data_IF_774871399451
#
_entry.id   IF_774871399451
#
_cell.length_a   1.000
_cell.length_b   1.000
_cell.length_c   1.000
_cell.angle_alpha   90.00
_cell.angle_beta   90.00
_cell.angle_gamma   90.00
#
_symmetry.space_group_name_H-M   'P 1'
#
loop_
_entity.id
_entity.type
_entity.pdbx_description
1 polymer ?
#
# COMPACT_ATOMS: atom_id res chain seq x y z
N UNK A 1 2.26 -2.82 34.88
CA UNK A 1 1.86 -3.31 33.74
C UNK A 1 1.22 -2.73 32.36
N UNK A 2 1.10 -1.48 32.94
CA UNK A 2 0.12 -0.42 31.68
C UNK A 2 2.06 0.19 31.28
N UNK A 3 2.81 0.34 32.01
CA UNK A 3 3.94 1.06 31.36
C UNK A 3 4.61 -0.17 30.58
N UNK A 4 4.35 -1.37 30.89
CA UNK A 4 5.29 -2.59 30.11
C UNK A 4 4.45 -2.78 29.12
N UNK A 5 3.02 -2.56 29.35
CA UNK A 5 2.48 -2.75 27.93
C UNK A 5 2.42 -1.42 26.80
N UNK A 6 2.51 -0.27 27.25
CA UNK A 6 3.27 0.75 26.72
C UNK A 6 4.25 0.49 25.89
N UNK A 7 5.56 -0.16 26.52
CA UNK A 7 6.52 -0.28 25.93
C UNK A 7 6.59 -0.87 24.86
N UNK A 8 6.03 -2.49 25.11
CA UNK A 8 5.85 -3.33 24.15
C UNK A 8 5.12 -2.93 22.75
N UNK A 9 3.73 -2.19 22.94
CA UNK A 9 3.35 -1.65 21.57
C UNK A 9 3.81 -0.25 21.01
N UNK A 10 4.80 0.45 21.70
CA UNK A 10 5.70 1.65 21.41
C UNK A 10 6.91 0.77 20.45
N UNK A 11 7.21 -0.24 21.12
CA UNK A 11 8.40 -1.25 20.37
C UNK A 11 7.87 -2.38 19.23
N UNK A 12 6.40 -2.23 19.28
CA UNK A 12 5.88 -3.36 18.12
C UNK A 12 5.20 -1.87 16.63
N UNK A 13 5.46 -0.88 17.33
CA UNK A 13 4.86 0.19 16.04
C UNK A 13 6.28 0.32 15.25
N UNK A 14 7.40 0.32 16.26
CA UNK A 14 8.74 1.19 15.35
C UNK A 14 8.76 -0.04 14.57
N UNK A 15 8.89 -1.04 15.29
CA UNK A 15 9.20 -2.22 14.46
C UNK A 15 8.80 -2.84 13.27
N UNK A 16 7.47 -2.41 13.37
CA UNK A 16 6.41 -2.12 12.19
C UNK A 16 6.61 -1.37 11.18
N UNK A 17 6.84 -0.24 11.58
CA UNK A 17 7.25 0.73 10.82
C UNK A 17 8.49 0.59 10.41
N UNK A 18 9.53 -0.24 10.80
CA UNK A 18 10.66 0.00 10.16
C UNK A 18 10.77 -1.55 9.16
N UNK A 19 9.68 -2.71 9.31
CA UNK A 19 9.40 -3.56 8.30
C UNK A 19 8.71 -2.65 6.91
N UNK A 20 7.52 -1.72 7.19
CA UNK A 20 7.33 -1.07 5.54
C UNK A 20 8.55 0.05 5.12
N UNK A 21 9.26 0.69 5.97
CA UNK A 21 10.63 1.40 5.66
C UNK A 21 11.24 0.48 4.64
N UNK A 22 11.38 -1.08 4.76
CA UNK A 22 12.26 -1.86 3.86
C UNK A 22 12.22 -1.88 2.71
N UNK A 23 10.35 -1.83 2.50
CA UNK A 23 9.51 -1.75 1.35
C UNK A 23 9.85 -0.63 0.37
N UNK A 24 10.58 0.23 0.79
CA UNK A 24 11.12 1.39 -0.18
C UNK A 24 12.69 0.75 -1.04
N UNK A 25 13.40 0.09 -0.37
CA UNK A 25 14.39 -1.02 -1.13
C UNK A 25 13.61 -2.03 -1.89
N UNK A 26 12.42 -2.53 -1.73
CA UNK A 26 12.01 -3.10 -2.43
C UNK A 26 11.01 -2.52 -3.73
N UNK A 27 10.79 -1.94 -3.34
CA UNK A 27 10.11 -0.70 -4.70
C UNK A 27 11.23 -0.41 -5.80
N UNK A 28 12.45 0.11 -4.87
CA UNK A 28 13.41 0.20 -5.66
C UNK A 28 13.85 -0.66 -6.45
N UNK A 29 14.05 -2.03 -6.04
CA UNK A 29 14.49 -3.28 -6.60
C UNK A 29 13.61 -3.88 -7.82
N UNK A 30 12.32 -3.38 -7.38
CA UNK A 30 11.24 -4.24 -8.41
C UNK A 30 11.49 -3.09 -9.42
N UNK A 31 11.26 -1.93 -9.49
CA UNK A 31 11.09 -0.85 -10.86
C UNK A 31 12.42 -1.11 -11.41
N UNK A 32 13.79 -0.80 -10.43
CA UNK A 32 14.72 -1.29 -11.44
C UNK A 32 15.39 -1.71 -12.01
N UNK A 33 14.21 -3.21 -11.53
CA UNK A 33 14.55 -4.52 -12.40
C UNK A 33 13.57 -4.35 -13.86
N UNK A 34 12.34 -4.27 -13.56
CA UNK A 34 11.38 -3.53 -14.62
C UNK A 34 11.40 -2.88 -15.64
N UNK A 35 11.87 -2.10 -15.25
CA UNK A 35 12.39 -0.68 -16.04
C UNK A 35 13.57 -0.90 -17.12
N UNK A 36 13.83 -0.26 -18.15
CA UNK A 36 14.74 -0.77 -19.16
C UNK A 36 16.02 -0.17 -18.44
N UNK A 37 17.22 -0.53 -18.73
CA UNK A 37 18.42 -0.06 -18.54
C UNK A 37 19.21 1.69 -17.93
N UNK A 38 18.51 2.12 -19.09
CA UNK A 38 18.52 3.47 -19.54
C UNK A 38 18.20 3.98 -18.14
N UNK A 39 16.83 3.76 -17.88
CA UNK A 39 16.12 4.34 -17.05
C UNK A 39 16.70 4.23 -15.06
N UNK A 40 17.43 2.74 -14.91
CA UNK A 40 17.64 2.47 -13.59
C UNK A 40 18.21 3.47 -12.69
N UNK A 41 18.91 3.98 -13.17
CA UNK A 41 19.12 5.35 -12.27
C UNK A 41 18.42 6.19 -11.85
N UNK A 42 17.46 6.88 -12.65
CA UNK A 42 16.46 7.63 -12.27
C UNK A 42 15.39 6.80 -11.08
N UNK A 43 15.41 5.54 -11.34
CA UNK A 43 14.79 4.75 -10.31
C UNK A 43 15.44 4.56 -9.16
N UNK A 44 16.60 4.53 -9.11
CA UNK A 44 16.80 4.95 -7.76
C UNK A 44 16.89 5.99 -6.81
N UNK A 45 17.40 7.12 -8.11
CA UNK A 45 17.10 8.77 -7.43
C UNK A 45 15.94 8.75 -7.07
N UNK A 46 15.00 8.72 -7.75
CA UNK A 46 13.23 8.67 -7.73
C UNK A 46 12.62 8.45 -6.09
N UNK A 47 13.38 7.08 -5.83
CA UNK A 47 12.24 6.33 -4.30
C UNK A 47 13.01 6.95 -3.54
N UNK A 48 14.53 7.12 -3.32
CA UNK A 48 15.45 7.95 -2.37
C UNK A 48 14.65 9.31 -2.29
N UNK A 49 14.26 10.65 -3.27
CA UNK A 49 13.69 11.39 -2.73
C UNK A 49 12.36 11.48 -2.62
N UNK A 50 11.44 10.70 -2.97
CA UNK A 50 10.28 10.43 -2.94
C UNK A 50 9.90 10.16 -1.35
N UNK A 51 10.85 9.35 -1.36
CA UNK A 51 11.17 8.63 0.59
C UNK A 51 11.03 9.72 1.51
N UNK A 52 12.24 10.86 1.38
CA UNK A 52 12.46 11.95 1.79
C UNK A 52 11.51 13.24 1.87
N UNK A 53 11.01 13.34 0.69
CA UNK A 53 9.83 13.90 0.58
C UNK A 53 8.48 13.15 1.48
N UNK A 54 8.40 12.34 1.43
CA UNK A 54 7.18 12.05 2.26
C UNK A 54 7.11 12.26 3.63
N UNK A 55 8.79 11.82 4.19
CA UNK A 55 8.86 12.29 5.34
C UNK A 55 8.56 13.34 6.19
N UNK A 56 9.55 14.38 5.59
CA UNK A 56 9.39 15.51 5.56
C UNK A 56 7.80 16.38 5.45
N UNK A 57 7.52 15.70 4.10
CA UNK A 57 5.56 16.65 4.29
C UNK A 57 4.77 16.02 4.94
N UNK A 58 4.97 14.70 5.33
CA UNK A 58 4.04 14.53 6.58
C UNK A 58 3.97 14.96 8.03
N UNK A 59 5.68 15.14 8.24
CA UNK A 59 6.24 15.86 9.65
C UNK A 59 4.87 17.43 9.24
N UNK A 60 5.44 18.03 7.99
CA UNK A 60 5.10 19.85 8.35
C UNK A 60 3.85 19.96 7.96
N UNK A 61 2.88 19.27 7.45
CA UNK A 61 2.01 19.33 6.69
C UNK A 61 1.02 18.20 7.13
N UNK A 62 1.17 17.00 6.50
CA UNK A 62 0.58 15.51 6.01
C UNK A 62 -0.06 14.92 7.59
N UNK A 63 0.69 14.90 9.09
CA UNK A 63 0.27 14.30 10.27
C UNK A 63 -0.73 15.67 10.32
N UNK A 64 -1.08 16.48 10.25
CA UNK A 64 -1.48 17.37 10.88
C UNK A 64 -3.19 17.25 10.22
N UNK A 65 -3.49 17.00 8.90
CA UNK A 65 -4.09 16.80 8.16
C UNK A 65 -4.92 15.22 8.22
N UNK A 66 -4.25 14.41 8.60
CA UNK A 66 -4.63 13.08 8.79
C UNK A 66 -5.43 12.85 10.28
N UNK A 67 -4.73 13.41 11.45
CA UNK A 67 -4.83 13.69 12.48
C UNK A 67 -5.44 14.53 13.00
N UNK A 68 -6.54 15.57 12.22
CA UNK A 68 -6.92 17.24 13.12
C UNK A 68 -7.13 17.26 14.31
N UNK A 69 -7.35 18.23 14.95
CA UNK A 69 -8.17 18.50 16.02
C UNK A 69 -9.48 18.48 16.10
N UNK A 70 -9.61 19.12 14.31
CA UNK A 70 -11.39 19.41 14.11
C UNK A 70 -11.55 19.17 12.72
N UNK A 71 -12.97 19.03 12.07
CA UNK A 71 -13.33 18.93 10.67
C UNK A 71 -14.36 20.21 10.43
N UNK A 72 -14.42 20.42 9.08
CA UNK A 72 -15.86 20.75 8.56
C UNK A 72 -16.32 19.25 7.55
N UNK A 73 -17.73 18.89 8.21
CA UNK A 73 -18.62 18.44 8.08
C UNK A 73 -17.77 16.76 7.80
N UNK A 74 -16.59 16.31 8.92
CA UNK A 74 -15.94 15.23 8.37
C UNK A 74 -15.23 14.72 6.85
N UNK A 75 -15.44 15.60 6.04
CA UNK A 75 -14.57 15.68 5.07
C UNK A 75 -13.86 16.90 5.00
N UNK A 76 -13.10 17.72 5.26
CA UNK A 76 -11.74 18.81 5.08
C UNK A 76 -12.01 18.71 6.38
N UNK A 77 -10.40 18.06 6.84
CA UNK A 77 -9.74 18.10 8.50
C UNK A 77 -9.57 19.57 8.76
N UNK A 78 -9.53 20.19 9.68
CA UNK A 78 -8.47 21.15 10.05
C UNK A 78 -7.13 20.95 10.10
N UNK A 79 -6.06 21.80 10.27
CA UNK A 79 -4.43 21.90 10.00
C UNK A 79 -4.11 21.74 12.13
N UNK A 80 -3.65 20.85 11.94
CA UNK A 80 -3.21 21.09 13.59
C UNK A 80 -0.98 20.78 13.09
N UNK A 81 -0.15 21.46 13.72
CA UNK A 81 0.79 21.56 13.58
C UNK A 81 1.60 20.23 14.69
N UNK A 82 2.24 19.31 14.44
CA UNK A 82 2.65 18.55 14.58
C UNK A 82 4.23 18.81 14.87
N UNK A 83 5.26 20.19 14.04
CA UNK A 83 6.94 20.25 14.08
C UNK A 83 7.28 20.10 15.13
N UNK A 84 6.37 20.93 16.15
CA UNK A 84 7.28 20.34 17.66
C UNK A 84 6.56 19.76 18.43
N UNK A 85 6.38 18.47 17.76
CA UNK A 85 6.22 17.10 18.73
C UNK A 85 7.19 17.04 19.71
N UNK A 86 6.29 17.20 21.04
CA UNK A 86 6.49 16.92 22.07
C UNK A 86 7.45 15.55 22.46
N UNK A 87 9.00 15.43 22.84
CA UNK A 87 9.41 14.38 23.46
C UNK A 87 9.64 14.17 24.82
N UNK A 88 8.75 14.84 25.37
CA UNK A 88 8.75 14.10 26.98
C UNK A 88 7.15 12.87 27.25
N UNK A 89 7.01 12.55 28.22
CA UNK A 89 6.31 11.03 27.97
C UNK A 89 5.03 11.67 28.96
N UNK A 90 5.19 12.56 29.04
CA UNK A 90 3.93 13.89 29.81
C UNK A 90 3.00 14.14 28.80
N UNK A 91 3.51 14.66 27.36
CA UNK A 91 2.45 15.05 26.50
C UNK A 91 1.78 13.83 25.79
N UNK A 92 3.00 12.85 25.40
CA UNK A 92 2.78 11.90 24.36
C UNK A 92 2.87 10.76 24.95
N UNK A 93 2.48 10.29 25.81
CA UNK A 93 2.70 9.07 26.84
C UNK A 93 1.10 8.56 27.32
N UNK A 94 1.72 7.83 28.31
CA UNK A 94 0.03 6.94 28.78
C UNK A 94 -0.88 7.75 29.64
N UNK A 95 -0.16 8.94 29.57
CA UNK A 95 -1.00 10.04 30.52
C UNK A 95 -2.15 10.73 29.73
N UNK A 96 -2.23 10.27 28.30
CA UNK A 96 -3.00 10.81 26.97
C UNK A 96 -3.75 9.78 26.71
N UNK A 97 -3.85 8.41 27.60
CA UNK A 97 -4.50 7.67 26.98
C UNK A 97 -4.04 6.44 26.01
N UNK A 98 -2.48 6.79 25.70
CA UNK A 98 -2.19 6.17 24.09
C UNK A 98 -1.86 4.91 24.40
N UNK A 99 -1.93 4.01 23.67
CA UNK A 99 -1.83 2.56 23.73
C UNK A 99 -0.08 2.44 23.25
N UNK A 100 0.38 3.27 22.66
CA UNK A 100 2.12 3.56 22.11
C UNK A 100 2.00 5.33 21.76
N UNK A 101 3.81 5.16 21.90
CA UNK A 101 4.30 6.80 21.41
C UNK A 101 3.34 7.36 20.27
N UNK A 102 2.67 8.68 20.32
CA UNK A 102 2.73 9.50 19.05
C UNK A 102 3.92 9.46 17.84
N UNK A 103 5.28 9.38 18.60
CA UNK A 103 6.42 9.61 18.08
C UNK A 103 6.43 7.94 16.96
N UNK A 104 5.85 6.93 17.68
CA UNK A 104 5.70 5.63 16.87
C UNK A 104 4.67 5.79 15.98
N UNK A 105 3.66 6.19 16.50
CA UNK A 105 2.19 6.49 15.62
C UNK A 105 3.33 7.20 14.05
N UNK A 106 3.62 8.15 14.42
CA UNK A 106 4.16 9.22 13.09
C UNK A 106 4.86 8.48 12.35
N UNK A 107 6.03 7.88 13.13
CA UNK A 107 7.31 6.74 12.46
C UNK A 107 5.88 5.84 11.52
N UNK A 108 5.08 4.65 11.84
CA UNK A 108 4.36 3.93 11.62
C UNK A 108 3.28 4.28 10.43
N UNK A 109 3.06 5.64 10.24
CA UNK A 109 2.30 5.96 9.53
C UNK A 109 3.04 6.92 8.35
N UNK A 110 3.95 7.62 8.57
CA UNK A 110 4.69 7.88 7.35
C UNK A 110 4.86 7.09 6.45
N UNK A 111 5.56 5.79 6.46
CA UNK A 111 5.59 4.98 5.98
C UNK A 111 4.42 4.29 4.93
N UNK A 112 3.03 4.29 5.61
CA UNK A 112 2.68 4.28 4.28
C UNK A 112 2.28 5.22 3.26
N UNK A 113 2.50 6.68 3.67
CA UNK A 113 2.09 8.03 2.75
C UNK A 113 3.32 7.89 1.75
N UNK A 114 4.64 7.25 2.25
CA UNK A 114 5.43 6.96 1.32
C UNK A 114 5.34 5.49 0.37
N UNK A 115 4.87 5.00 0.84
CA UNK A 115 4.04 3.33 0.25
C UNK A 115 3.13 4.10 -1.39
N UNK A 116 2.28 4.51 -0.67
CA UNK A 116 1.61 5.22 -1.49
C UNK A 116 1.29 5.93 -2.57
N UNK A 117 2.79 7.09 -2.54
CA UNK A 117 3.81 7.65 -3.69
C UNK A 117 4.92 6.66 -4.07
N UNK A 118 5.08 5.44 -3.96
CA UNK A 118 6.25 4.31 -4.40
C UNK A 118 5.48 3.73 -5.63
N UNK A 119 3.58 3.49 -5.59
CA UNK A 119 3.12 3.15 -6.38
C UNK A 119 2.97 4.10 -7.32
N UNK A 120 2.73 5.43 -7.59
CA UNK A 120 2.97 6.43 -8.45
C UNK A 120 4.55 6.35 -9.40
N UNK A 121 5.53 5.83 -8.22
CA UNK A 121 6.99 5.94 -8.89
C UNK A 121 7.06 4.81 -10.17
N UNK A 122 6.49 3.42 -9.71
CA UNK A 122 6.70 2.59 -10.75
C UNK A 122 5.63 2.80 -12.01
N UNK A 123 4.23 3.44 -12.02
CA UNK A 123 3.47 3.86 -13.28
C UNK A 123 4.16 4.55 -13.95
N UNK A 124 4.72 5.35 -13.39
CA UNK A 124 5.32 6.94 -14.62
C UNK A 124 6.95 6.36 -14.97
N UNK A 125 7.37 5.49 -14.84
CA UNK A 125 8.67 5.01 -14.80
C UNK A 125 9.11 5.17 -16.45
N UNK A 126 10.31 5.83 -16.77
CA UNK A 126 11.19 5.94 -18.11
C UNK A 126 10.22 6.84 -18.96
N UNK A 127 9.21 8.02 -18.32
CA UNK A 127 8.82 9.09 -18.79
C UNK A 127 8.54 10.32 -18.25
N UNK A 128 8.39 9.94 -16.80
CA UNK A 128 8.53 11.19 -15.88
C UNK A 128 9.76 12.04 -15.21
N UNK A 129 9.49 13.17 -15.77
CA UNK A 129 11.08 13.92 -15.40
C UNK A 129 10.59 14.22 -13.78
N UNK A 130 12.46 13.99 -12.81
CA UNK A 130 12.23 13.78 -11.98
C UNK A 130 11.65 15.28 -11.00
N UNK A 131 11.89 16.24 -11.61
CA UNK A 131 11.61 17.93 -10.77
C UNK A 131 10.33 18.10 -11.05
N UNK A 132 9.08 17.28 -11.64
CA UNK A 132 7.91 17.06 -11.64
C UNK A 132 7.31 16.28 -10.64
N UNK A 133 7.95 15.19 -10.80
CA UNK A 133 7.79 13.99 -10.16
C UNK A 133 7.78 13.96 -8.75
N UNK A 134 8.50 14.99 -7.85
CA UNK A 134 8.97 15.39 -6.78
C UNK A 134 8.27 16.59 -6.12
N UNK A 135 7.83 17.34 -7.36
CA UNK A 135 6.65 18.21 -7.05
C UNK A 135 5.56 17.57 -6.58
N UNK A 136 5.49 16.67 -7.86
CA UNK A 136 3.80 15.91 -6.86
C UNK A 136 4.22 14.90 -5.49
N UNK A 137 4.99 14.71 -5.86
CA UNK A 137 5.31 13.83 -4.43
C UNK A 137 4.94 14.62 -3.02
N UNK A 138 5.42 15.79 -2.99
CA UNK A 138 5.01 17.41 -1.95
C UNK A 138 3.68 16.99 -2.50
N UNK A 139 2.94 17.14 -3.45
CA UNK A 139 1.49 17.45 -2.75
C UNK A 139 0.90 16.23 -2.74
N UNK A 140 1.31 15.10 -3.22
CA UNK A 140 0.12 13.65 -2.83
C UNK A 140 0.85 13.65 -1.06
N UNK A 141 2.32 13.53 -0.67
CA UNK A 141 2.74 13.13 0.55
C UNK A 141 2.00 14.39 1.74
N UNK A 142 1.81 15.14 1.30
CA UNK A 142 1.32 16.57 2.44
C UNK A 142 0.32 16.65 2.38
N UNK A 143 -0.72 16.63 1.04
CA UNK A 143 -2.42 17.22 1.12
C UNK A 143 -3.21 15.87 1.10
N UNK A 144 -2.76 15.36 -0.93
CA UNK A 144 -3.66 14.10 -0.89
C UNK A 144 -3.83 12.87 -0.22
N UNK A 145 -2.96 12.83 -0.06
CA UNK A 145 -3.20 11.08 0.50
C UNK A 145 -3.65 11.74 2.78
N UNK A 146 -2.91 12.72 3.27
CA UNK A 146 -3.60 12.74 4.24
C UNK A 146 -4.79 13.58 4.00
N UNK A 147 -5.27 14.04 3.48
CA UNK A 147 -6.66 14.16 3.62
C UNK A 147 -7.73 12.94 3.51
N UNK A 148 -7.18 12.27 2.31
CA UNK A 148 -8.20 10.99 2.02
C UNK A 148 -7.87 10.29 3.31
N UNK A 149 -6.83 9.90 3.96
CA UNK A 149 -6.58 9.15 5.07
C UNK A 149 -7.27 9.43 6.10
N UNK A 150 -7.25 10.68 6.62
CA UNK A 150 -8.15 11.20 7.91
C UNK A 150 -9.79 11.14 7.75
N UNK A 151 -10.37 10.76 5.64
CA UNK A 151 -11.41 10.22 5.71
C UNK A 151 -12.21 8.44 6.30
N UNK A 152 -10.53 8.21 6.78
CA UNK A 152 -10.89 6.49 7.22
C UNK A 152 -10.50 6.67 8.80
N UNK A 153 -9.16 6.50 8.34
CA UNK A 153 -8.50 6.51 9.49
C UNK A 153 -8.04 7.83 10.55
N UNK A 154 -8.64 8.69 10.30
CA UNK A 154 -8.46 9.90 10.74
C UNK A 154 -10.15 10.66 11.42
N UNK A 155 -11.27 9.75 11.66
CA UNK A 155 -12.07 9.86 12.04
C UNK A 155 -13.27 10.62 11.25
N UNK A 156 -12.91 10.61 9.27
CA UNK A 156 -13.77 11.63 8.94
C UNK A 156 -14.91 10.82 8.23
N UNK A 157 -15.41 11.11 7.34
CA UNK A 157 -16.72 10.51 7.02
C UNK A 157 -17.23 9.43 6.68
N UNK A 158 -15.88 8.32 6.02
CA UNK A 158 -15.77 7.11 5.88
C UNK A 158 -15.88 6.16 7.00
N UNK A 159 -15.26 6.49 8.32
CA UNK A 159 -15.16 5.98 9.22
C UNK A 159 -16.51 6.00 10.11
N UNK A 160 -17.14 7.18 9.99
CA UNK A 160 -18.53 7.57 10.44
C UNK A 160 -19.45 7.06 9.85
N UNK A 161 -18.91 6.49 8.46
CA UNK A 161 -20.39 5.25 7.24
C UNK A 161 -19.83 4.05 8.09
N UNK A 162 -18.96 3.97 8.62
CA UNK A 162 -18.87 2.44 9.12
C UNK A 162 -17.63 1.57 8.04
N UNK A 163 -16.95 2.33 7.35
CA UNK A 163 -15.66 1.71 6.40
C UNK A 163 -14.78 0.90 6.68
N UNK A 164 -14.70 -0.43 6.60
CA UNK A 164 -13.45 -1.14 7.39
C UNK A 164 -12.38 -0.81 6.22
N UNK A 165 -11.10 -1.01 6.30
CA UNK A 165 -9.88 -0.71 5.55
C UNK A 165 -8.77 -1.35 6.60
N UNK A 166 -8.90 -2.42 7.34
CA UNK A 166 -7.64 -2.46 8.31
C UNK A 166 -6.15 -1.99 8.00
N UNK A 167 -5.79 -2.21 6.96
CA UNK A 167 -4.46 -2.00 6.59
C UNK A 167 -4.13 -1.20 5.72
N UNK A 168 -5.34 -0.78 4.46
CA UNK A 168 -5.25 0.09 3.30
C UNK A 168 -5.19 -0.32 2.40
N UNK A 169 -5.80 -1.55 1.68
CA UNK A 169 -6.26 -1.97 0.37
C UNK A 169 -6.77 -1.02 -0.62
N UNK A 170 -7.87 -0.13 -0.35
CA UNK A 170 -8.47 1.51 -0.30
C UNK A 170 -7.79 2.50 -0.08
N UNK A 171 -7.36 2.39 1.35
CA UNK A 171 -6.32 4.03 1.88
C UNK A 171 -5.16 3.93 1.29
N UNK A 172 -4.62 3.07 1.16
CA UNK A 172 -2.94 3.57 0.49
C UNK A 172 -3.00 2.76 -1.10
N UNK A 173 -3.45 1.66 -1.40
CA UNK A 173 -3.30 0.61 -2.60
C UNK A 173 -4.10 1.77 -3.40
N UNK A 174 -5.18 1.82 -3.68
CA UNK A 174 -6.10 2.59 -4.61
C UNK A 174 -5.63 3.56 -4.63
N UNK A 175 -5.49 4.60 -3.31
CA UNK A 175 -5.24 6.00 -3.34
C UNK A 175 -4.06 6.11 -4.07
N UNK A 176 -2.39 5.36 -4.13
CA UNK A 176 -1.50 5.44 -4.88
C UNK A 176 -2.03 5.15 -6.15
N UNK A 177 -2.60 3.79 -6.69
CA UNK A 177 -2.41 3.96 -7.41
C UNK A 177 -3.97 4.75 -8.54
N UNK A 178 -4.47 5.29 -7.54
CA UNK A 178 -5.96 6.49 -9.02
C UNK A 178 -4.92 7.47 -8.89
N UNK A 179 -3.68 8.12 -8.16
CA UNK A 179 -3.09 9.05 -8.53
C UNK A 179 -1.98 8.74 -9.49
N UNK A 180 -1.57 7.55 -9.72
CA UNK A 180 -1.15 7.03 -10.35
C UNK A 180 -1.72 7.00 -12.22
N UNK A 181 -2.67 6.43 -12.09
CA UNK A 181 -3.33 6.58 -13.01
C UNK A 181 -3.84 7.77 -13.65
N UNK A 182 -4.24 8.91 -12.96
CA UNK A 182 -4.61 10.02 -13.24
C UNK A 182 -2.84 11.08 -14.00
N UNK A 183 -2.30 10.55 -13.55
CA UNK A 183 -0.87 11.20 -13.95
C UNK A 183 -0.60 10.48 -15.31
N UNK A 184 -0.90 9.00 -15.18
CA UNK A 184 -0.30 8.21 -16.70
C UNK A 184 -1.18 8.99 -17.84
N UNK A 185 -2.05 8.84 -17.26
CA UNK A 185 -3.26 9.42 -18.65
C UNK A 185 -3.09 10.85 -19.16
N UNK A 186 -2.21 11.69 -18.11
CA UNK A 186 -1.92 12.96 -18.60
C UNK A 186 -0.56 12.91 -19.06
N UNK A 187 0.70 12.50 -19.13
CA UNK A 187 2.00 12.04 -19.38
C UNK A 187 1.79 11.13 -20.66
N UNK A 188 0.48 10.13 -20.97
CA UNK A 188 0.86 9.20 -22.18
C UNK A 188 1.65 8.04 -21.91
N UNK A 189 2.07 7.19 -23.01
CA UNK A 189 2.84 6.22 -22.94
C UNK A 189 4.32 6.60 -23.12
N UNK A 190 5.34 5.58 -23.00
CA UNK A 190 6.58 5.93 -23.05
C UNK A 190 6.46 5.99 -24.48
N UNK A 191 7.67 6.73 -25.17
CA UNK A 191 8.46 6.75 -26.45
C UNK A 191 8.21 5.02 -27.02
N UNK A 192 7.98 4.96 -28.07
CA UNK A 192 7.71 3.63 -28.57
C UNK A 192 7.09 2.34 -27.87
N UNK A 193 6.28 2.34 -26.73
CA UNK A 193 5.45 1.44 -26.34
C UNK A 193 4.36 1.00 -27.57
N UNK A 194 3.94 1.57 -28.04
CA UNK A 194 2.87 1.42 -28.70
C UNK A 194 3.25 1.74 -30.47
N UNK A 195 3.17 0.67 -31.40
CA UNK A 195 3.07 1.08 -32.99
C UNK A 195 2.09 1.69 -33.65
N UNK A 196 2.34 2.90 -34.80
CA UNK A 196 1.81 3.12 -35.62
C UNK A 196 -0.27 2.46 -35.68
N UNK A 197 -0.57 0.93 -35.21
CA UNK A 197 -1.50 0.38 -35.63
C UNK A 197 -2.07 0.11 -33.89
N UNK A 198 -1.59 0.75 -33.36
CA UNK A 198 -1.79 0.28 -31.76
C UNK A 198 -1.16 -1.01 -31.14
N UNK A 199 -0.36 -1.61 -31.59
CA UNK A 199 -0.36 -2.49 -30.94
C UNK A 199 0.75 -2.34 -30.17
N UNK A 200 0.82 -3.06 -28.66
CA UNK A 200 1.59 -2.86 -27.64
C UNK A 200 2.76 -3.80 -28.28
N UNK A 201 4.43 -2.73 -27.79
CA UNK A 201 5.87 -3.47 -28.39
C UNK A 201 5.94 -3.70 -26.52
N UNK A 202 6.78 -5.18 -26.36
CA UNK A 202 7.32 -5.71 -25.67
C UNK A 202 8.77 -4.31 -25.31
N UNK A 203 8.56 -3.94 -23.81
CA UNK A 203 9.66 -3.37 -23.35
C UNK A 203 10.12 -3.95 -22.05
N UNK A 204 11.33 -5.01 -21.95
CA UNK A 204 12.04 -5.95 -21.55
C UNK A 204 12.48 -4.74 -20.00
N UNK A 205 12.78 -5.44 -18.81
CA UNK A 205 13.05 -5.04 -17.97
C UNK A 205 14.56 -5.42 -17.71
N UNK A 206 15.30 -4.49 -17.08
CA UNK A 206 16.56 -4.21 -17.35
C UNK A 206 17.37 -5.70 -16.23
N UNK A 207 16.52 -6.64 -15.41
CA UNK A 207 17.08 -7.20 -14.21
C UNK A 207 16.15 -7.53 -13.82
N UNK A 208 15.46 -9.07 -14.08
CA UNK A 208 14.35 -10.01 -13.52
C UNK A 208 14.37 -10.58 -12.18
N UNK A 209 15.62 -11.30 -11.96
CA UNK A 209 16.48 -11.35 -10.57
C UNK A 209 16.19 -10.27 -9.46
N UNK A 210 16.77 -8.81 -10.48
CA UNK A 210 16.70 -8.07 -9.03
C UNK A 210 15.04 -7.46 -8.84
N UNK A 211 14.36 -7.64 -9.93
CA UNK A 211 12.57 -7.58 -9.64
C UNK A 211 12.32 -8.41 -8.83
N UNK A 212 12.66 -9.93 -8.43
CA UNK A 212 12.22 -10.47 -7.94
C UNK A 212 12.13 -10.34 -6.33
N UNK A 213 13.49 -10.06 -6.54
CA UNK A 213 14.47 -9.55 -4.81
C UNK A 213 13.54 -8.47 -4.62
N UNK A 214 13.02 -7.48 -5.25
CA UNK A 214 12.06 -6.56 -4.73
C UNK A 214 10.99 -7.12 -4.43
N UNK A 215 10.13 -8.23 -4.71
CA UNK A 215 9.22 -8.38 -4.47
C UNK A 215 9.09 -9.51 -2.96
N UNK A 216 10.42 -10.15 -3.26
CA UNK A 216 10.79 -10.68 -1.70
C UNK A 216 10.34 -9.60 -0.63
N UNK A 217 11.22 -8.45 -0.70
CA UNK A 217 11.64 -7.35 0.63
C UNK A 217 9.98 -6.45 0.30
N UNK A 218 9.22 -6.40 -0.51
CA UNK A 218 7.68 -6.12 -0.58
C UNK A 218 7.15 -6.84 0.63
N UNK A 219 7.08 -8.40 0.41
CA UNK A 219 6.57 -9.51 0.77
C UNK A 219 6.97 -9.54 2.76
N UNK A 220 8.84 -9.14 2.58
CA UNK A 220 8.83 -9.32 4.60
C UNK A 220 8.31 -8.00 4.88
N UNK A 221 8.12 -6.62 4.23
CA UNK A 221 8.02 -5.78 4.74
C UNK A 221 6.37 -5.64 4.93
N UNK A 222 5.53 -6.58 4.15
CA UNK A 222 4.19 -6.58 4.24
C UNK A 222 3.59 -6.89 5.70
N UNK A 223 4.88 -7.89 6.29
CA UNK A 223 4.12 -8.52 7.51
C UNK A 223 4.10 -7.36 8.51
N UNK A 224 5.13 -6.02 8.85
CA UNK A 224 4.64 -5.55 9.34
C UNK A 224 3.54 -3.92 8.72
N UNK A 225 3.42 -4.43 7.10
CA UNK A 225 2.49 -3.44 6.78
C UNK A 225 1.40 -4.06 7.26
N UNK A 226 0.39 -5.19 7.16
CA UNK A 226 -0.89 -5.60 7.73
C UNK A 226 -0.72 -5.84 9.20
N UNK A 227 0.59 -6.83 9.79
CA UNK A 227 0.48 -7.02 11.35
C UNK A 227 0.83 -5.65 11.75
N UNK A 228 1.46 -4.68 11.78
CA UNK A 228 1.48 -3.45 12.28
C UNK A 228 0.06 -2.86 12.45
N UNK A 229 -0.42 -2.71 11.60
CA UNK A 229 -1.97 -2.03 11.62
C UNK A 229 -2.97 -2.90 12.61
N UNK A 230 -2.57 -3.83 13.72
CA UNK A 230 -3.42 -4.58 14.61
C UNK A 230 -3.13 -3.57 15.88
N UNK A 231 -2.02 -2.57 15.79
CA UNK A 231 -1.52 -1.22 16.29
C UNK A 231 -1.18 -1.66 17.87
N UNK A 232 -1.70 -2.65 18.53
CA UNK A 232 -1.27 -3.29 19.89
C UNK A 232 -0.89 -4.47 19.74
N UNK A 233 0.13 -5.20 20.77
CA UNK A 233 0.74 -6.48 20.55
C UNK A 233 0.28 -7.43 22.56
N UNK A 234 0.35 -6.31 23.02
CA UNK A 234 0.76 -6.43 24.74
C UNK A 234 -0.44 -7.17 25.16
N UNK A 235 -1.26 -7.60 24.75
CA UNK A 235 -2.37 -8.44 25.53
C UNK A 235 -2.63 -9.69 24.43
N UNK A 236 -3.53 -10.59 25.46
CA UNK A 236 -3.43 -12.27 24.41
C UNK A 236 -3.79 -12.19 23.07
N UNK A 237 -5.20 -11.09 22.87
CA UNK A 237 -6.19 -11.55 21.62
C UNK A 237 -5.30 -10.42 20.90
N UNK A 238 -4.95 -9.31 21.10
CA UNK A 238 -4.63 -8.78 19.76
C UNK A 238 -2.84 -9.88 19.75
N UNK A 239 -2.26 -10.59 20.55
CA UNK A 239 -0.94 -11.09 20.31
C UNK A 239 -1.52 -12.61 19.18
N UNK A 240 -2.87 -13.00 19.26
CA UNK A 240 -3.61 -14.05 18.24
C UNK A 240 -4.17 -13.21 17.32
N UNK A 241 -4.39 -12.21 17.33
CA UNK A 241 -4.74 -11.32 15.69
C UNK A 241 -3.59 -10.83 15.00
N UNK A 242 -2.61 -10.36 15.63
CA UNK A 242 -1.33 -10.29 14.74
C UNK A 242 -0.60 -11.63 14.47
N UNK A 243 -0.47 -12.69 14.69
CA UNK A 243 -0.31 -14.51 14.69
C UNK A 243 -1.21 -14.27 13.12
N UNK A 244 -2.77 -14.43 13.38
CA UNK A 244 -3.43 -14.45 12.26
C UNK A 244 -3.39 -14.03 10.98
N UNK A 245 -3.08 -12.42 11.04
CA UNK A 245 -3.03 -11.26 10.22
C UNK A 245 -1.48 -11.63 9.42
N UNK A 246 -0.40 -12.19 10.23
CA UNK A 246 0.83 -12.50 9.28
C UNK A 246 0.37 -14.28 8.82
N UNK A 247 -0.22 -14.67 9.29
CA UNK A 247 -0.48 -16.28 8.47
C UNK A 247 -0.98 -15.90 7.16
N UNK A 248 -2.59 -15.21 7.19
CA UNK A 248 -3.85 -14.65 5.96
C UNK A 248 -2.58 -13.75 4.68
N UNK A 249 -2.05 -12.92 5.36
CA UNK A 249 -0.88 -12.07 4.50
C UNK A 249 -0.18 -13.05 3.81
N UNK A 250 1.00 -13.90 4.42
CA UNK A 250 1.26 -15.12 4.05
C UNK A 250 0.69 -15.91 2.50
N UNK A 251 -0.46 -16.45 3.25
CA UNK A 251 -1.34 -17.54 2.15
C UNK A 251 -1.76 -16.67 1.45
N UNK A 252 -2.46 -15.56 1.20
CA UNK A 252 -2.63 -14.56 0.25
C UNK A 252 -1.74 -14.76 -0.50
N UNK A 253 -0.18 -13.89 -0.40
CA UNK A 253 0.73 -13.70 -1.11
C UNK A 253 0.70 -15.31 -2.23
N UNK A 254 0.97 -16.47 -1.26
CA UNK A 254 0.93 -17.64 -2.46
C UNK A 254 -0.08 -17.76 -3.26
N UNK A 255 -1.16 -17.86 -2.43
CA UNK A 255 -2.71 -17.73 -3.55
C UNK A 255 -2.69 -17.06 -4.83
N UNK A 256 -2.01 -15.75 -4.85
CA UNK A 256 -1.60 -14.47 -5.62
C UNK A 256 -0.71 -15.57 -6.66
N UNK A 257 0.50 -15.82 -6.26
CA UNK A 257 1.87 -16.16 -6.70
C UNK A 257 1.12 -17.73 -7.96
N UNK A 258 0.40 -18.54 -6.80
CA UNK A 258 0.08 -19.80 -7.84
C UNK A 258 -0.93 -20.01 -8.78
N UNK A 259 -2.16 -18.82 -8.32
CA UNK A 259 -3.07 -18.25 -9.57
C UNK A 259 -2.61 -18.05 -10.66
N UNK A 260 -1.64 -16.83 -11.24
CA UNK A 260 -1.09 -16.51 -11.88
C UNK A 260 -0.20 -17.13 -13.03
N UNK A 261 0.62 -18.20 -12.06
CA UNK A 261 1.52 -19.33 -12.77
C UNK A 261 0.13 -20.50 -13.07
N UNK A 262 -0.95 -20.67 -12.87
CA UNK A 262 -1.76 -21.14 -13.39
C UNK A 262 -2.42 -20.96 -14.58
N UNK A 263 -2.86 -19.82 -14.37
CA UNK A 263 -3.34 -19.08 -15.58
C UNK A 263 -2.38 -18.62 -16.89
N UNK A 264 -0.95 -18.35 -16.54
CA UNK A 264 -0.02 -18.18 -17.44
C UNK A 264 -0.18 -19.55 -18.42
N UNK A 265 -0.02 -20.56 -17.54
CA UNK A 265 0.27 -21.84 -18.01
C UNK A 265 -0.78 -22.51 -18.76
N UNK A 266 -2.20 -22.19 -18.69
CA UNK A 266 -3.07 -22.38 -19.33
C UNK A 266 -3.55 -21.67 -20.74
N UNK A 267 -3.43 -20.56 -20.42
CA UNK A 267 -3.43 -19.45 -21.38
C UNK A 267 -2.52 -19.47 -22.83
N UNK A 268 -0.91 -19.46 -22.12
CA UNK A 268 -0.39 -19.31 -22.78
C UNK A 268 0.75 -20.60 -22.92
N UNK A 269 0.64 -21.42 -22.66
CA UNK A 269 1.52 -22.52 -22.06
C UNK A 269 2.84 -22.64 -21.54
N UNK A 270 2.93 -21.19 -21.11
CA UNK A 270 4.53 -20.54 -20.65
C UNK A 270 4.35 -19.82 -19.23
N UNK A 271 4.95 -19.74 -18.04
CA UNK A 271 4.71 -18.86 -17.18
C UNK A 271 5.56 -17.80 -17.22
N UNK A 272 5.16 -17.12 -17.14
CA UNK A 272 5.67 -15.50 -17.44
C UNK A 272 5.82 -14.80 -15.87
N UNK A 273 7.14 -14.70 -15.63
CA UNK A 273 7.74 -14.06 -14.47
C UNK A 273 7.01 -13.28 -13.99
N UNK A 274 7.30 -11.72 -14.61
CA UNK A 274 6.67 -10.95 -14.74
C UNK A 274 5.07 -10.42 -14.13
N UNK A 275 4.24 -11.63 -14.84
CA UNK A 275 2.76 -11.94 -13.86
C UNK A 275 2.92 -12.67 -12.80
N UNK A 276 3.74 -13.45 -12.62
CA UNK A 276 3.91 -13.91 -11.23
C UNK A 276 4.14 -12.84 -10.18
N UNK A 277 5.66 -12.23 -10.33
CA UNK A 277 6.03 -10.82 -9.84
C UNK A 277 4.80 -9.84 -8.75
N UNK A 278 3.83 -9.70 -10.01
CA UNK A 278 2.42 -9.43 -9.83
C UNK A 278 1.59 -9.91 -9.36
N UNK A 279 1.86 -11.12 -9.08
CA UNK A 279 0.59 -12.17 -8.67
C UNK A 279 0.40 -12.34 -6.91
N UNK A 280 1.89 -12.13 -6.42
CA UNK A 280 2.61 -11.67 -5.67
C UNK A 280 1.95 -10.24 -4.58
N UNK A 281 2.09 -9.89 -5.07
CA UNK A 281 1.78 -8.20 -4.71
C UNK A 281 0.05 -8.34 -4.63
N UNK A 282 -0.09 -8.61 -5.40
CA UNK A 282 -1.90 -8.76 -6.31
C UNK A 282 -2.37 -9.48 -4.58
N UNK A 283 -1.92 -10.49 -4.26
CA UNK A 283 -2.29 -11.20 -2.82
C UNK A 283 -2.38 -10.65 -1.86
N UNK A 284 -0.90 -10.02 -1.77
CA UNK A 284 -0.68 -9.09 -0.52
C UNK A 284 -1.89 -7.73 -0.77
N UNK A 285 -1.87 -7.40 -1.73
CA UNK A 285 -3.43 -5.99 -1.88
C UNK A 285 -4.69 -6.52 -1.17
N UNK A 286 -4.47 -7.79 -1.93
CA UNK A 286 -6.32 -8.43 -1.50
C UNK A 286 -6.56 -8.66 -0.69
N UNK A 287 -5.53 -8.89 0.37
CA UNK A 287 -5.64 -9.49 1.97
C UNK A 287 -5.80 -8.11 2.66
N UNK A 288 -5.12 -7.08 2.26
CA UNK A 288 -4.50 -5.79 3.34
C UNK A 288 -6.16 -5.08 3.92
N UNK A 289 -7.20 -5.10 3.34
CA UNK A 289 -8.22 -4.67 3.65
C UNK A 289 -9.23 -5.20 4.99
N UNK A 290 -8.84 -6.82 5.00
CA UNK A 290 -8.99 -7.38 6.28
C UNK A 290 -8.72 -8.77 5.97
N UNK A 291 -7.25 -8.65 6.76
CA UNK A 291 -6.48 -9.58 7.40
C UNK A 291 -6.70 -10.73 8.24
N UNK A 292 -7.58 -9.66 9.48
CA UNK A 292 -7.76 -10.64 10.31
C UNK A 292 -8.66 -11.87 10.58
N UNK A 293 -10.10 -11.19 10.24
CA UNK A 293 -10.95 -12.44 10.32
C UNK A 293 -11.13 -13.78 9.18
N UNK A 294 -10.62 -13.38 8.02
CA UNK A 294 -10.35 -15.02 7.21
C UNK A 294 -9.89 -15.84 7.37
N UNK A 295 -10.41 -17.31 7.26
CA UNK A 295 -9.79 -18.29 7.29
C UNK A 295 -8.33 -18.49 6.72
N UNK A 296 -7.40 -19.34 6.80
CA UNK A 296 -6.07 -19.67 5.98
C UNK A 296 -6.73 -20.06 4.62
N UNK A 297 -8.04 -20.62 4.82
CA UNK A 297 -8.24 -21.06 3.36
C UNK A 297 -9.14 -20.09 2.46
N UNK A 298 -9.76 -19.57 3.04
CA UNK A 298 -10.39 -18.05 2.37
C UNK A 298 -9.27 -16.82 2.28
N UNK A 299 -8.08 -16.56 3.02
CA UNK A 299 -6.67 -15.98 2.38
C UNK A 299 -6.24 -16.15 1.13
N UNK A 300 -6.27 -17.46 1.08
CA UNK A 300 -5.38 -18.17 -0.02
C UNK A 300 -6.35 -17.53 -1.62
N UNK A 301 -7.91 -18.28 -0.75
CA UNK A 301 -8.89 -17.91 -2.42
C UNK A 301 -8.53 -16.16 -2.77
N UNK A 302 -8.82 -15.08 -1.46
CA UNK A 302 -8.81 -14.00 -1.85
C UNK A 302 -7.31 -13.40 -2.80
N UNK A 303 -6.41 -14.12 -2.05
CA UNK A 303 -5.01 -14.07 -2.68
C UNK A 303 -5.14 -14.28 -4.05
N UNK A 304 -5.92 -15.82 -4.61
CA UNK A 304 -6.14 -16.35 -5.88
C UNK A 304 -6.67 -15.05 -6.85
N UNK A 305 -7.89 -14.72 -6.11
CA UNK A 305 -8.72 -13.80 -7.17
C UNK A 305 -7.89 -12.54 -7.66
N UNK A 306 -7.02 -11.91 -6.55
CA UNK A 306 -6.52 -11.16 -6.64
C UNK A 306 -5.30 -11.06 -8.06
N UNK A 307 -4.81 -12.17 -7.88
CA UNK A 307 -3.51 -12.66 -8.61
C UNK A 307 -4.58 -12.64 -10.13
N UNK A 308 -5.71 -13.82 -10.32
CA UNK A 308 -6.22 -13.55 -11.64
C UNK A 308 -6.79 -12.74 -12.09
N UNK A 309 -7.30 -11.39 -11.11
CA UNK A 309 -7.80 -10.16 -11.33
C UNK A 309 -6.76 -9.06 -11.72
N UNK A 310 -5.08 -9.53 -11.42
CA UNK A 310 -3.91 -8.57 -11.88
C UNK A 310 -3.71 -9.11 -13.48
N UNK A 311 -3.54 -10.31 -13.84
CA UNK A 311 -3.32 -10.96 -14.53
C UNK A 311 -3.94 -10.38 -15.78
N UNK A 312 -5.45 -10.36 -16.01
CA UNK A 312 -6.33 -10.16 -17.02
C UNK A 312 -6.25 -8.22 -16.96
N UNK A 313 -6.29 -7.47 -15.96
CA UNK A 313 -6.28 -6.01 -15.47
C UNK A 313 -4.81 -5.74 -16.24
N UNK A 314 -4.07 -5.79 -16.33
CA UNK A 314 -2.58 -5.57 -17.23
C UNK A 314 -3.21 -5.90 -18.36
N UNK A 315 -3.22 -7.10 -18.78
CA UNK A 315 -3.52 -6.81 -20.11
C UNK A 315 -4.37 -6.17 -21.02
N UNK A 316 -5.48 -6.17 -20.08
CA UNK A 316 -6.54 -4.84 -20.25
C UNK A 316 -5.93 -3.64 -20.69
N UNK A 317 -5.39 -3.16 -19.38
CA UNK A 317 -4.88 -2.01 -19.29
C UNK A 317 -4.34 -1.59 -20.66
N UNK A 318 -2.91 -2.74 -21.01
CA UNK A 318 -2.13 -2.24 -21.94
C UNK A 318 -2.36 -2.20 -23.09
N UNK A 319 -2.91 -3.49 -23.93
CA UNK A 319 -4.17 -3.61 -25.12
C UNK A 319 -4.70 -2.90 -25.80
N UNK A 320 -6.05 -3.15 -24.44
CA UNK A 320 -7.33 -2.04 -24.39
C UNK A 320 -7.35 -1.10 -24.41
N UNK A 321 -7.01 -0.27 -23.23
CA UNK A 321 -6.95 1.20 -22.99
C UNK A 321 -5.86 1.59 -23.26
N UNK A 322 -4.57 1.27 -23.84
CA UNK A 322 -3.47 1.57 -24.27
C UNK A 322 -2.58 2.50 -22.95
N UNK A 323 -2.83 2.30 -21.89
CA UNK A 323 -2.54 2.51 -20.59
C UNK A 323 -1.09 2.21 -20.17
N UNK A 324 -0.19 2.65 -21.06
CA UNK A 324 1.46 2.58 -20.63
C UNK A 324 1.73 2.09 -18.60
N UNK A 325 1.65 0.93 -17.90
CA UNK A 325 1.96 0.67 -16.99
C UNK A 325 3.21 0.30 -16.56
N UNK A 326 4.67 0.24 -16.37
CA UNK A 326 5.73 -0.29 -16.63
C UNK A 326 5.87 -1.08 -15.85
N UNK A 327 5.19 -1.38 -14.74
CA UNK A 327 5.32 -2.65 -13.48
C UNK A 327 4.18 -2.65 -13.19
N UNK A 328 2.98 -2.39 -13.75
CA UNK A 328 1.72 -2.75 -13.30
C UNK A 328 1.25 -2.40 -11.80
N UNK A 329 1.36 -1.52 -11.53
CA UNK A 329 1.08 -0.79 -10.46
C UNK A 329 -0.27 -0.06 -10.37
N UNK A 330 -1.14 0.09 -11.60
CA UNK A 330 -2.29 0.38 -11.35
C UNK A 330 -3.39 -0.81 -11.47
N UNK A 331 -2.85 -1.79 -12.08
CA UNK A 331 -3.93 -3.33 -11.54
C UNK A 331 -3.18 -3.75 -10.73
N UNK A 332 -1.99 -3.69 -9.95
CA UNK A 332 -2.33 -4.46 -8.88
C UNK A 332 -2.16 -3.80 -7.23
N UNK A 333 -2.37 -2.15 -7.30
CA UNK A 333 -2.83 -1.66 -6.22
C UNK A 333 -4.06 -0.69 -6.32
N UNK A 334 -4.82 -0.23 -7.51
CA UNK A 334 -5.57 0.21 -7.94
C UNK A 334 -7.00 -1.07 -8.00
N UNK A 335 -6.47 -2.23 -9.21
CA UNK A 335 -7.97 -2.82 -9.54
C UNK A 335 -8.16 -3.94 -8.46
N UNK A 336 -7.20 -4.39 -7.96
CA UNK A 336 -6.92 -5.70 -6.82
C UNK A 336 -6.98 -4.72 -5.22
N UNK A 337 -6.59 -3.37 -5.39
CA UNK A 337 -7.61 -2.61 -4.07
C UNK A 337 -8.60 -2.34 -3.82
N UNK A 338 -9.58 -2.38 -4.84
CA UNK A 338 -11.28 -2.30 -5.30
C UNK A 338 -11.43 -3.74 -4.53
N UNK A 339 -10.72 -4.78 -5.06
CA UNK A 339 -11.08 -6.50 -4.61
C UNK A 339 -10.99 -6.58 -3.44
N UNK A 340 -9.98 -5.79 -2.30
CA UNK A 340 -9.57 -5.81 -1.11
C UNK A 340 -10.59 -5.61 0.13
N UNK A 341 -11.21 -4.10 -0.67
CA UNK A 341 -12.04 -3.52 -0.39
C UNK A 341 -13.81 -3.92 -0.40
N UNK A 342 -13.76 -5.06 -1.33
CA UNK A 342 -15.16 -5.52 -1.19
C UNK A 342 -15.05 -6.67 -0.92
N UNK A 343 -13.95 -7.25 -0.25
CA UNK A 343 -14.31 -8.94 0.41
C UNK A 343 -14.78 -8.74 1.80
N UNK A 344 -14.20 -7.41 2.38
CA UNK A 344 -14.65 -6.87 3.95
C UNK A 344 -15.77 -7.45 4.24
N UNK A 345 -16.95 -6.58 4.03
CA UNK A 345 -18.35 -7.72 3.88
C UNK A 345 -18.95 -8.81 4.00
N UNK A 346 -17.70 -9.77 3.32
CA UNK A 346 -17.73 -10.87 2.99
C UNK A 346 -17.42 -12.30 3.83
N UNK A 347 -16.31 -11.53 4.61
CA UNK A 347 -15.41 -12.05 5.67
C UNK A 347 -15.29 -11.70 6.97
N UNK A 348 -15.43 -10.23 7.34
CA UNK A 348 -15.56 -9.48 8.38
C UNK A 348 -16.52 -10.03 9.13
N UNK A 349 -16.38 -10.84 10.44
CA UNK A 349 -16.88 -11.94 11.46
C UNK A 349 -17.98 -10.57 12.28
N UNK A 350 -17.06 -9.44 12.46
CA UNK A 350 -17.70 -8.39 13.59
C UNK A 350 -18.89 -7.56 12.94
N UNK A 351 -18.83 -7.67 11.32
CA UNK A 351 -19.67 -6.76 10.62
C UNK A 351 -21.10 -7.82 10.60
N UNK A 352 -21.22 -8.61 10.82
CA UNK A 352 -22.14 -9.52 10.51
C UNK A 352 -23.08 -9.85 11.90
N UNK A 353 -22.57 -9.81 13.20
CA UNK A 353 -23.09 -9.85 14.36
C UNK A 353 -23.15 -8.47 15.37
N UNK A 354 -22.91 -7.39 14.38
CA UNK A 354 -23.56 -5.75 14.94
C UNK A 354 -24.93 -5.44 14.50
N UNK A 355 -24.81 -6.36 13.24
CA UNK A 355 -25.83 -6.02 12.35
C UNK A 355 -27.23 -6.92 13.17
N UNK A 356 -27.27 -8.00 13.57
CA UNK A 356 -28.07 -8.88 13.83
C UNK A 356 -28.80 -8.51 15.68
N UNK A 357 -27.99 -7.71 16.04
CA UNK A 357 -28.36 -6.88 17.20
C UNK A 357 -29.69 -5.70 17.30
N UNK A 358 -29.42 -4.88 16.11
CA UNK A 358 -29.74 -3.62 15.95
C UNK A 358 -31.24 -4.13 15.24
N UNK A 359 -31.73 -4.75 14.78
CA UNK A 359 -32.67 -5.49 14.35
C UNK A 359 -34.03 -6.51 15.45
#
# INVERSE_FOLDING_TARGET
>A
MEEISFALDTFYAVMAGALVMWMAAGFTMLEAGLVQKKDVSEIVTKNLGLYSIACIMYLVIGFGYMYPGDSIANILPSFTSYVGLSTTSEDVGISYGMDYSAQADFFFQVVFVATAMSIVSGAVAGRMKLVPFFIFAVVLTGFIYPVQGFWNWGGGFLSAGGYLDYAGSGTVHLCGAAAALAVVMVLGPRKGKYAADGTSLPMPGSNIPLAALGVWILWLGWFGFNGGSTLVVSNEGAAVEVSQVFMNTNLAAAGGVVATILVSLILTGKIDVTMVINGAIAGLVAITAEPADPSGGQAIIIGALGGLLVYFSILYFDKKLKLDDPVGAISAHGIVGILGVMVVPLTAVSYTHLRAHET
#
